data_IF_011429146405
#
_entry.id   IF_011429146405
#
_cell.length_a   1.000
_cell.length_b   1.000
_cell.length_c   1.000
_cell.angle_alpha   90.00
_cell.angle_beta   90.00
_cell.angle_gamma   90.00
#
_symmetry.space_group_name_H-M   'P 1'
#
loop_
_entity.id
_entity.type
_entity.pdbx_description
1 polymer ?
#
# COMPACT_ATOMS: atom_id res chain seq x y z
N UNK A 1 -34.17 2.09 3.25
CA UNK A 1 -33.16 1.34 4.39
C UNK A 1 -33.41 0.51 4.59
N UNK A 2 -32.90 -0.58 4.32
CA UNK A 2 -32.70 -2.10 4.65
C UNK A 2 -31.58 -2.60 5.05
N UNK A 3 -31.80 -3.06 5.97
CA UNK A 3 -30.86 -3.44 7.25
C UNK A 3 -30.24 -5.18 6.76
N UNK A 4 -29.04 -5.40 6.60
CA UNK A 4 -28.20 -6.74 6.72
C UNK A 4 -29.11 -8.16 6.25
N UNK A 5 -30.32 -7.90 5.61
CA UNK A 5 -31.06 -9.58 5.41
C UNK A 5 -30.37 -10.03 3.91
N UNK A 6 -30.25 -11.46 3.81
CA UNK A 6 -29.84 -12.30 2.68
C UNK A 6 -30.79 -11.63 1.74
N UNK A 7 -30.42 -11.75 0.54
CA UNK A 7 -30.70 -10.98 -0.95
C UNK A 7 -31.16 -12.08 -1.34
N UNK A 8 -30.69 -13.37 -1.51
CA UNK A 8 -30.93 -14.75 -2.22
C UNK A 8 -33.08 -14.80 -1.08
N UNK A 9 -33.83 -14.42 -1.88
CA UNK A 9 -35.71 -14.22 -1.86
C UNK A 9 -35.65 -12.66 -1.50
N UNK A 10 -34.94 -11.55 -1.75
CA UNK A 10 -35.66 -10.31 -2.04
C UNK A 10 -36.28 -10.24 -3.35
N UNK A 11 -37.80 -10.89 -3.03
CA UNK A 11 -38.55 -11.16 -3.93
C UNK A 11 -39.80 -10.25 -3.32
N UNK A 12 -39.99 -8.83 -4.11
CA UNK A 12 -40.94 -8.11 -3.29
C UNK A 12 -42.25 -8.76 -4.64
N UNK A 13 -42.98 -9.73 -4.57
CA UNK A 13 -43.65 -10.26 -5.86
C UNK A 13 -42.08 -11.09 -7.03
N UNK A 14 -42.56 -10.70 -8.26
CA UNK A 14 -41.89 -11.00 -9.18
C UNK A 14 -40.98 -9.92 -9.94
N UNK A 15 -40.75 -8.56 -9.32
CA UNK A 15 -39.85 -7.42 -9.48
C UNK A 15 -38.38 -7.63 -9.08
N UNK A 16 -37.79 -8.06 -9.70
CA UNK A 16 -36.54 -7.73 -8.80
C UNK A 16 -35.84 -6.12 -8.85
N UNK A 17 -34.75 -6.17 -8.03
CA UNK A 17 -33.99 -4.85 -7.95
C UNK A 17 -33.46 -4.43 -9.07
N UNK A 18 -33.40 -2.60 -9.13
CA UNK A 18 -33.11 -2.11 -10.36
C UNK A 18 -31.86 -0.92 -10.04
N UNK A 19 -32.12 -1.22 -8.23
CA UNK A 19 -30.69 -0.58 -7.79
C UNK A 19 -30.17 -1.22 -6.79
N UNK A 20 -28.92 -1.43 -6.75
CA UNK A 20 -28.31 -1.65 -5.04
C UNK A 20 -27.11 -0.31 -5.23
N UNK A 21 -27.40 0.04 -3.76
CA UNK A 21 -26.18 0.91 -3.45
C UNK A 21 -25.61 0.31 -2.12
N UNK A 22 -24.69 -0.22 -2.05
CA UNK A 22 -23.68 -0.05 -0.39
C UNK A 22 -23.13 0.87 -0.09
N UNK A 23 -22.92 1.24 0.82
CA UNK A 23 -22.06 2.17 2.00
C UNK A 23 -21.38 1.74 3.23
N UNK A 24 -20.13 2.49 3.34
CA UNK A 24 -18.94 1.76 4.38
C UNK A 24 -19.25 0.07 4.70
N UNK A 25 -19.12 -0.64 3.85
CA UNK A 25 -19.23 -2.34 4.31
C UNK A 25 -18.12 -2.72 4.87
N UNK A 26 -17.29 -2.06 4.50
CA UNK A 26 -15.56 -2.35 5.04
C UNK A 26 -15.15 -2.21 6.53
N UNK A 27 -14.83 -2.52 7.64
CA UNK A 27 -14.16 -2.62 8.97
C UNK A 27 -13.10 -2.71 9.04
N UNK A 28 -12.43 -2.24 10.05
CA UNK A 28 -11.35 -2.67 10.27
C UNK A 28 -11.06 -4.19 10.92
N UNK A 29 -11.91 -4.65 11.55
CA UNK A 29 -11.89 -6.23 12.26
C UNK A 29 -12.18 -7.04 10.58
N UNK A 30 -13.35 -6.65 9.87
CA UNK A 30 -13.35 -7.17 8.87
C UNK A 30 -12.03 -7.41 7.74
N UNK A 31 -11.72 -6.52 8.04
CA UNK A 31 -9.97 -6.04 6.88
C UNK A 31 -9.22 -6.85 7.53
N UNK A 32 -8.95 -7.44 8.98
CA UNK A 32 -7.70 -8.17 9.51
C UNK A 32 -8.28 -9.64 9.37
N UNK A 33 -8.98 -10.22 8.98
CA UNK A 33 -9.71 -11.60 8.47
C UNK A 33 -9.94 -11.94 6.67
N UNK A 34 -8.88 -11.68 6.33
CA UNK A 34 -8.93 -12.49 4.98
C UNK A 34 -9.82 -13.49 4.66
N UNK A 35 -10.32 -14.71 5.32
CA UNK A 35 -11.11 -15.17 5.05
C UNK A 35 -12.83 -14.87 4.73
N UNK A 36 -13.02 -13.89 6.07
CA UNK A 36 -14.40 -12.99 5.58
C UNK A 36 -14.15 -11.99 5.05
N UNK A 37 -13.10 -11.41 4.44
CA UNK A 37 -13.15 -10.27 3.38
C UNK A 37 -13.64 -11.49 1.96
N UNK A 38 -12.79 -12.01 1.80
CA UNK A 38 -13.10 -13.02 0.31
C UNK A 38 -14.76 -13.29 0.48
N UNK A 39 -15.08 -14.20 1.79
CA UNK A 39 -16.43 -14.63 2.01
C UNK A 39 -17.72 -13.63 1.75
N UNK A 40 -17.46 -12.61 2.34
CA UNK A 40 -17.98 -10.98 2.19
C UNK A 40 -18.00 -10.68 0.46
N UNK A 41 -16.95 -10.53 0.04
CA UNK A 41 -16.54 -10.37 -1.51
C UNK A 41 -17.45 -11.50 -2.39
N UNK A 42 -17.74 -12.85 -2.02
CA UNK A 42 -18.13 -13.33 -2.84
C UNK A 42 -19.60 -13.79 -2.66
N UNK A 43 -20.45 -12.76 -1.19
CA UNK A 43 -21.73 -12.63 -1.09
C UNK A 43 -22.28 -11.35 -1.86
N UNK A 44 -21.21 -10.44 -1.91
CA UNK A 44 -21.55 -9.59 -2.74
C UNK A 44 -21.57 -9.58 -4.55
N UNK A 45 -21.33 -10.61 -4.38
CA UNK A 45 -20.61 -10.71 -6.13
C UNK A 45 -22.07 -11.91 -6.42
N UNK A 46 -21.79 -12.88 -5.59
CA UNK A 46 -22.71 -13.79 -6.20
C UNK A 46 -24.41 -13.54 -5.45
N UNK A 47 -24.91 -13.44 -4.39
CA UNK A 47 -25.78 -13.08 -3.81
C UNK A 47 -26.37 -11.78 -3.92
N UNK A 48 -25.96 -10.80 -3.71
CA UNK A 48 -26.49 -9.12 -3.78
C UNK A 48 -26.27 -8.87 -5.25
N UNK A 49 -25.21 -9.09 -5.75
CA UNK A 49 -25.90 -8.54 -7.46
C UNK A 49 -26.10 -9.43 -8.48
N UNK A 50 -26.47 -10.78 -7.90
CA UNK A 50 -26.81 -11.85 -8.48
C UNK A 50 -28.54 -11.19 -8.55
N UNK A 51 -29.20 -10.69 -7.24
CA UNK A 51 -30.56 -10.56 -7.04
C UNK A 51 -31.06 -9.33 -7.93
N UNK A 52 -30.38 -8.72 -8.18
CA UNK A 52 -30.10 -7.44 -9.19
C UNK A 52 -30.94 -7.87 -10.64
N UNK A 53 -31.90 -7.12 -11.49
CA UNK A 53 -32.18 -7.17 -12.89
C UNK A 53 -30.93 -7.24 -13.79
N UNK A 54 -30.61 -8.45 -14.38
CA UNK A 54 -29.71 -8.80 -15.31
C UNK A 54 -29.76 -7.58 -16.60
N UNK A 55 -29.04 -6.95 -16.61
CA UNK A 55 -28.65 -5.95 -17.80
C UNK A 55 -29.42 -4.48 -17.98
N UNK A 56 -30.25 -4.35 -16.54
CA UNK A 56 -30.62 -2.89 -16.31
C UNK A 56 -30.54 -2.47 -15.09
N UNK A 57 -29.93 -3.19 -14.46
CA UNK A 57 -29.75 -2.65 -12.60
C UNK A 57 -28.74 -1.69 -12.53
N UNK A 58 -28.75 -1.13 -11.74
CA UNK A 58 -27.56 -0.26 -11.23
C UNK A 58 -27.06 -0.53 -9.75
N UNK A 59 -25.56 -0.66 -9.79
CA UNK A 59 -25.10 -1.03 -8.70
C UNK A 59 -23.64 -0.45 -8.24
N UNK A 60 -23.83 0.24 -6.83
CA UNK A 60 -22.84 1.30 -6.49
C UNK A 60 -22.54 0.71 -5.21
N UNK A 61 -21.27 0.67 -4.79
CA UNK A 61 -20.54 0.57 -3.57
C UNK A 61 -19.76 1.93 -3.49
N UNK A 62 -19.76 2.51 -2.17
CA UNK A 62 -19.07 3.44 -1.60
C UNK A 62 -18.63 2.92 -0.46
N UNK A 63 -17.19 3.90 -0.33
CA UNK A 63 -16.61 3.59 0.86
C UNK A 63 -15.06 3.76 0.71
N UNK A 64 -14.48 4.23 2.07
CA UNK A 64 -13.09 4.28 2.00
C UNK A 64 -12.15 3.38 1.40
N UNK A 65 -10.95 3.49 0.85
CA UNK A 65 -10.22 2.38 0.81
C UNK A 65 -9.34 2.23 2.25
N UNK A 66 -9.97 1.96 3.14
CA UNK A 66 -9.18 1.09 4.42
C UNK A 66 -8.20 0.31 4.58
N UNK A 67 -8.46 -0.34 3.33
CA UNK A 67 -7.13 -1.49 3.25
C UNK A 67 -6.88 -2.14 2.29
N UNK A 68 -5.75 -2.72 1.43
CA UNK A 68 -5.42 -3.24 0.87
C UNK A 68 -6.00 -4.53 0.41
N UNK A 69 -6.79 -4.95 1.65
CA UNK A 69 -7.23 -6.60 1.29
C UNK A 69 -8.25 -6.05 2.28
N UNK A 70 -9.34 -5.24 1.27
CA UNK A 70 -10.90 -5.20 1.84
C UNK A 70 -11.74 -5.40 0.52
N UNK A 71 -13.56 -5.78 1.18
CA UNK A 71 -14.20 -5.77 0.02
C UNK A 71 -14.29 -5.22 -0.86
N UNK A 72 -14.41 -3.63 -0.55
CA UNK A 72 -14.18 -2.41 -1.63
C UNK A 72 -12.99 -2.59 -2.50
N UNK A 73 -11.83 -3.08 -1.67
CA UNK A 73 -10.40 -3.67 -2.94
C UNK A 73 -10.45 -4.80 -3.85
N UNK A 74 -11.07 -5.14 -3.72
CA UNK A 74 -11.67 -6.42 -4.35
C UNK A 74 -12.05 -5.92 -5.20
N UNK A 75 -13.54 -5.40 -4.87
CA UNK A 75 -14.67 -5.02 -6.21
C UNK A 75 -14.12 -4.47 -7.19
N UNK A 76 -13.25 -3.31 -6.95
CA UNK A 76 -12.63 -2.21 -7.74
C UNK A 76 -11.67 -2.86 -8.71
N UNK A 77 -11.05 -3.51 -8.31
CA UNK A 77 -9.88 -5.10 -8.91
C UNK A 77 -11.17 -5.97 -9.95
N UNK A 78 -12.35 -5.67 -9.87
CA UNK A 78 -13.37 -6.43 -10.54
C UNK A 78 -13.61 -6.12 -12.41
N UNK A 79 -13.27 -6.81 -13.81
CA UNK A 79 -13.19 -6.42 -14.61
C UNK A 79 -14.20 -5.86 -14.68
N UNK A 80 -14.96 -4.65 -15.72
CA UNK A 80 -16.15 -4.14 -15.95
C UNK A 80 -16.61 -2.87 -14.72
N UNK A 81 -16.00 -3.18 -13.41
CA UNK A 81 -16.39 -2.24 -12.57
C UNK A 81 -15.46 -0.84 -12.72
N UNK A 82 -16.47 0.34 -12.70
CA UNK A 82 -15.74 1.97 -13.29
C UNK A 82 -15.50 2.42 -11.58
N UNK A 83 -14.19 2.30 -11.48
CA UNK A 83 -14.20 3.23 -9.94
C UNK A 83 -13.72 4.94 -10.32
N UNK A 84 -14.21 5.45 -9.29
CA UNK A 84 -14.28 7.03 -8.99
C UNK A 84 -13.38 6.80 -8.26
N UNK A 85 -12.51 7.68 -7.77
CA UNK A 85 -11.42 8.30 -6.51
C UNK A 85 -11.79 9.38 -6.39
N UNK A 86 -12.30 10.04 -5.19
CA UNK A 86 -11.90 11.36 -4.70
C UNK A 86 -11.13 11.36 -3.17
N UNK A 87 -10.06 12.08 -3.35
CA UNK A 87 -9.21 12.68 -2.12
C UNK A 87 -9.92 13.45 -1.99
N UNK A 88 -9.15 13.99 -0.34
CA UNK A 88 -9.61 15.33 0.25
C UNK A 88 -8.95 16.04 -0.01
N UNK A 89 -7.63 15.89 -0.51
CA UNK A 89 -6.96 17.32 -1.09
C UNK A 89 -6.03 16.75 -2.39
N UNK A 90 -5.71 17.62 -3.24
CA UNK A 90 -4.56 17.21 -4.35
C UNK A 90 -3.18 17.34 -3.87
N UNK A 91 -2.34 17.46 -4.83
CA UNK A 91 -1.33 16.91 -4.39
C UNK A 91 -0.18 18.49 -4.14
N UNK A 92 -1.04 19.69 -4.19
CA UNK A 92 -0.57 21.06 -3.42
C UNK A 92 -1.28 21.22 -2.14
N UNK A 93 -1.54 20.49 -1.81
CA UNK A 93 -2.57 20.02 -0.66
C UNK A 93 -3.92 20.90 -0.38
N UNK A 94 -4.32 21.17 -1.73
CA UNK A 94 -5.74 22.29 -1.98
C UNK A 94 -6.44 20.97 -1.75
N UNK A 95 -8.11 21.33 -0.89
CA UNK A 95 -9.29 20.60 -1.39
C UNK A 95 -9.85 20.28 -2.65
N UNK A 96 -9.66 19.31 -2.73
CA UNK A 96 -10.97 18.89 -3.86
C UNK A 96 -12.67 18.89 -3.27
N UNK A 97 -12.82 19.46 -2.64
CA UNK A 97 -14.51 20.16 -2.02
C UNK A 97 -14.29 20.91 -1.03
N UNK A 98 -13.89 22.28 -2.33
CA UNK A 98 -13.53 23.79 -1.76
C UNK A 98 -14.40 24.48 -0.66
N UNK A 99 -15.57 24.38 -1.18
CA UNK A 99 -16.47 24.67 -0.73
C UNK A 99 -17.14 23.77 1.02
N UNK A 100 -16.24 22.71 1.28
CA UNK A 100 -16.40 22.33 2.53
C UNK A 100 -15.27 22.34 3.53
N UNK A 101 -14.08 22.95 3.14
CA UNK A 101 -12.86 22.79 3.69
C UNK A 101 -11.96 23.89 3.24
N UNK A 102 -11.32 24.84 4.06
CA UNK A 102 -9.95 25.33 3.57
C UNK A 102 -8.58 24.42 3.68
N UNK A 103 -7.77 25.23 2.83
CA UNK A 103 -6.48 24.55 2.97
C UNK A 103 -6.36 24.23 4.48
N UNK A 104 -6.08 24.98 5.25
CA UNK A 104 -5.71 25.69 6.71
C UNK A 104 -6.63 24.14 7.57
N UNK A 105 -7.54 24.11 7.10
CA UNK A 105 -8.81 22.90 8.05
C UNK A 105 -8.39 22.01 7.60
N UNK A 106 -8.25 21.53 6.33
CA UNK A 106 -7.79 20.10 5.91
C UNK A 106 -6.37 19.94 6.51
N UNK A 107 -5.45 20.65 6.72
CA UNK A 107 -4.34 20.48 7.57
C UNK A 107 -4.10 20.24 9.21
N UNK A 108 -5.04 21.38 9.71
CA UNK A 108 -5.12 20.82 10.77
C UNK A 108 -5.66 19.58 11.45
N UNK A 109 -6.87 19.36 10.68
CA UNK A 109 -7.41 18.10 10.54
C UNK A 109 -6.22 16.74 10.39
N UNK A 110 -5.27 17.26 9.17
CA UNK A 110 -4.43 16.10 9.18
C UNK A 110 -3.28 16.01 10.31
N UNK A 111 -3.01 16.92 11.16
CA UNK A 111 -2.27 16.99 11.98
C UNK A 111 -2.89 16.84 13.36
N UNK A 112 -4.47 16.52 13.28
CA UNK A 112 -4.78 16.15 14.82
C UNK A 112 -5.15 14.37 14.56
N UNK A 113 -5.56 13.49 13.45
CA UNK A 113 -5.51 12.41 13.15
C UNK A 113 -4.41 11.80 13.07
N UNK A 114 -3.41 12.61 12.39
CA UNK A 114 -2.22 11.94 12.39
C UNK A 114 -2.06 11.33 10.79
N UNK A 115 -1.14 11.27 10.34
CA UNK A 115 -0.67 10.89 9.09
C UNK A 115 -1.01 9.77 8.28
N UNK A 116 -0.70 8.79 9.55
CA UNK A 116 -1.50 7.21 8.71
C UNK A 116 -3.02 7.55 8.60
N UNK A 117 -3.99 7.79 9.24
CA UNK A 117 -5.32 7.75 9.60
C UNK A 117 -5.61 8.50 8.76
N UNK A 118 -4.93 10.04 8.19
CA UNK A 118 -5.32 10.85 7.43
C UNK A 118 -5.22 9.84 5.88
N UNK A 119 -4.11 9.60 5.18
CA UNK A 119 -3.32 8.98 4.61
C UNK A 119 -4.65 7.33 3.81
N UNK A 120 -4.44 6.96 5.33
CA UNK A 120 -6.21 5.93 4.86
C UNK A 120 -7.40 6.25 4.79
N UNK A 121 -7.89 7.41 5.58
CA UNK A 121 -9.33 7.59 5.36
C UNK A 121 -9.55 8.52 4.00
N UNK A 122 -8.72 9.92 4.55
CA UNK A 122 -9.14 11.05 3.48
C UNK A 122 -8.14 10.58 2.27
N UNK A 123 -7.21 10.14 2.12
CA UNK A 123 -6.50 9.99 0.53
C UNK A 123 -6.24 8.60 -0.38
N UNK A 124 -7.09 7.52 0.60
CA UNK A 124 -7.21 6.27 0.34
C UNK A 124 -5.54 5.55 0.03
N UNK A 125 -4.85 6.00 0.81
CA UNK A 125 -3.54 5.34 0.75
C UNK A 125 -3.46 4.56 2.43
N UNK A 126 -3.95 3.48 2.52
CA UNK A 126 -3.91 2.73 3.74
C UNK A 126 -2.16 2.13 3.45
N UNK A 127 -1.65 2.42 4.72
CA UNK A 127 -0.11 2.52 4.61
C UNK A 127 -0.16 1.27 5.95
N UNK A 128 0.48 -0.07 5.35
CA UNK A 128 0.30 -1.30 6.50
C UNK A 128 1.64 -0.65 7.49
N UNK A 129 1.25 -1.47 8.73
CA UNK A 129 2.43 -1.12 10.16
C UNK A 129 3.21 -1.64 9.41
N UNK A 130 4.78 -1.45 9.85
CA UNK A 130 6.27 -1.52 9.79
C UNK A 130 6.76 -1.39 8.16
N UNK A 131 6.87 -0.83 7.84
CA UNK A 131 6.93 -0.27 6.26
C UNK A 131 7.43 1.68 6.64
N UNK A 132 7.10 2.16 7.52
CA UNK A 132 7.68 3.65 7.43
C UNK A 132 8.64 3.95 8.74
N UNK A 133 9.99 3.68 7.75
CA UNK A 133 10.97 4.62 8.84
C UNK A 133 11.13 5.62 9.37
N UNK A 134 11.11 6.23 10.55
CA UNK A 134 10.87 8.05 10.55
C UNK A 134 12.17 8.45 10.33
N UNK A 135 11.91 9.76 10.10
CA UNK A 135 13.85 10.34 10.06
C UNK A 135 14.63 10.21 11.20
N UNK A 136 13.62 10.18 12.41
CA UNK A 136 14.51 10.52 14.01
C UNK A 136 14.77 9.22 14.14
N UNK A 137 14.20 7.82 14.04
CA UNK A 137 15.16 6.49 14.15
C UNK A 137 16.41 6.68 13.26
N UNK A 138 16.96 7.19 12.02
CA UNK A 138 18.02 7.38 11.09
C UNK A 138 18.93 8.01 12.13
N UNK A 139 19.84 7.39 12.75
CA UNK A 139 21.24 8.09 13.17
C UNK A 139 22.61 8.30 12.20
N UNK A 140 23.16 9.59 12.19
CA UNK A 140 24.40 9.25 11.22
C UNK A 140 25.51 9.39 12.70
N UNK A 141 26.61 8.32 11.75
CA UNK A 141 27.47 8.28 13.33
C UNK A 141 28.67 7.94 12.10
N UNK A 142 30.02 8.27 13.27
CA UNK A 142 31.00 7.76 12.44
C UNK A 142 31.36 6.32 12.42
N UNK A 143 31.92 5.83 10.93
CA UNK A 143 31.66 4.59 10.52
C UNK A 143 32.44 3.54 11.80
N UNK A 144 32.28 2.54 12.38
CA UNK A 144 33.32 1.44 13.19
C UNK A 144 34.36 0.90 12.07
N UNK A 145 35.55 0.19 12.73
CA UNK A 145 36.58 -0.06 11.84
C UNK A 145 35.35 -1.63 10.69
N UNK A 146 35.99 -1.92 10.04
CA UNK A 146 36.06 -2.64 8.75
C UNK A 146 35.17 -4.15 9.87
N UNK A 147 36.66 -4.38 10.90
CA UNK A 147 36.98 -5.68 11.27
C UNK A 147 36.17 -5.69 12.52
N UNK A 148 34.89 -4.71 12.79
CA UNK A 148 34.63 -4.80 14.19
C UNK A 148 33.14 -4.71 13.46
N UNK A 149 33.23 -5.36 12.50
CA UNK A 149 31.61 -6.14 11.92
C UNK A 149 31.34 -7.38 12.21
N UNK A 150 30.31 -7.69 12.95
CA UNK A 150 30.12 -9.19 12.75
C UNK A 150 29.61 -9.83 11.88
N UNK A 151 29.02 -9.36 10.72
CA UNK A 151 28.72 -9.40 9.51
C UNK A 151 27.71 -8.67 8.36
N UNK A 152 28.19 -9.03 7.25
CA UNK A 152 27.95 -7.53 6.69
C UNK A 152 26.80 -9.10 5.50
N UNK A 153 25.87 -8.03 5.23
CA UNK A 153 24.56 -8.35 4.36
C UNK A 153 24.23 -7.02 3.18
N UNK A 154 24.20 -7.95 1.82
CA UNK A 154 23.47 -7.41 0.68
C UNK A 154 21.89 -7.73 0.68
N UNK A 155 21.26 -6.99 1.09
CA UNK A 155 19.76 -7.17 0.17
C UNK A 155 19.70 -6.26 -0.81
N UNK A 156 19.21 -6.81 -1.78
CA UNK A 156 18.95 -6.68 -3.53
C UNK A 156 17.36 -7.05 -3.50
N UNK A 157 16.88 -5.98 -4.25
CA UNK A 157 15.19 -5.78 -4.83
C UNK A 157 15.19 -5.62 -5.97
N UNK A 158 14.77 -6.93 -6.52
CA UNK A 158 14.93 -7.09 -8.04
C UNK A 158 13.91 -6.56 -8.75
N UNK A 159 13.29 -5.75 -8.58
CA UNK A 159 12.56 -5.16 -9.52
C UNK A 159 12.36 -5.58 -10.83
N UNK A 160 11.88 -6.22 -11.63
CA UNK A 160 11.54 -7.71 -12.99
C UNK A 160 10.31 -6.72 -13.77
N UNK A 161 9.59 -6.22 -13.89
CA UNK A 161 8.17 -5.68 -14.21
C UNK A 161 8.64 -5.12 -14.97
N UNK A 162 8.54 -5.46 -16.49
CA UNK A 162 8.85 -4.40 -17.68
C UNK A 162 7.95 -3.29 -17.86
N UNK A 163 7.53 -2.54 -17.58
CA UNK A 163 6.70 -1.81 -17.60
C UNK A 163 6.96 -0.21 -17.96
N UNK A 164 6.84 0.93 -19.06
CA UNK A 164 7.62 1.56 -19.85
C UNK A 164 7.76 3.00 -19.01
N UNK A 165 7.51 2.40 -17.61
CA UNK A 165 8.32 3.84 -16.18
C UNK A 165 9.03 2.93 -15.55
N UNK A 166 10.70 3.24 -15.96
CA UNK A 166 11.75 2.46 -15.61
C UNK A 166 11.49 1.62 -14.24
N UNK A 167 11.04 0.91 -13.56
CA UNK A 167 11.34 0.50 -12.14
C UNK A 167 12.68 0.86 -11.46
N UNK A 168 12.78 1.12 -10.61
CA UNK A 168 14.24 2.01 -9.88
C UNK A 168 14.52 0.52 -9.27
N UNK A 169 16.12 0.40 -9.31
CA UNK A 169 16.59 -1.15 -8.96
C UNK A 169 17.63 -0.83 -7.72
N UNK A 170 17.37 -1.30 -6.39
CA UNK A 170 18.13 -1.24 -5.21
C UNK A 170 18.62 -2.46 -4.73
N UNK A 171 20.08 -1.67 -4.30
CA UNK A 171 20.78 -2.83 -3.54
C UNK A 171 21.46 -2.17 -2.26
N UNK A 172 21.14 -2.23 -0.93
CA UNK A 172 21.65 -1.98 0.14
C UNK A 172 22.36 -2.82 0.93
N UNK A 173 24.20 -2.41 1.11
CA UNK A 173 24.99 -3.09 1.66
C UNK A 173 24.70 -2.80 3.03
N UNK A 174 24.64 -3.91 4.48
CA UNK A 174 24.51 -3.77 5.56
C UNK A 174 25.47 -4.43 6.41
N UNK A 175 25.94 -3.62 8.00
CA UNK A 175 27.07 -4.10 8.29
C UNK A 175 26.32 -4.57 9.75
N UNK A 176 26.35 -5.53 10.24
CA UNK A 176 26.05 -5.96 11.74
C UNK A 176 26.72 -5.22 12.79
N UNK A 177 26.72 -4.58 13.40
CA UNK A 177 27.95 -4.02 14.50
C UNK A 177 27.04 -4.17 15.96
N UNK A 178 27.38 -4.83 16.59
CA UNK A 178 26.89 -5.73 18.17
C UNK A 178 25.21 -5.53 18.04
N UNK A 179 24.35 -4.78 18.22
CA UNK A 179 22.75 -4.67 18.59
C UNK A 179 22.86 -3.84 16.99
N UNK A 180 23.65 -2.90 16.74
CA UNK A 180 23.37 -2.15 15.51
C UNK A 180 23.73 -2.53 14.33
N UNK A 181 22.51 -1.88 13.29
CA UNK A 181 22.55 -2.34 11.65
C UNK A 181 22.53 -1.26 11.18
N UNK A 182 23.78 -0.89 10.57
CA UNK A 182 24.32 -0.13 9.91
C UNK A 182 24.56 -0.18 8.19
N UNK A 183 24.29 1.21 7.55
CA UNK A 183 24.18 1.28 6.22
C UNK A 183 24.58 1.87 5.98
N UNK A 184 25.92 0.89 4.79
CA UNK A 184 27.02 0.82 4.51
C UNK A 184 27.39 1.42 3.02
N UNK A 185 26.52 0.85 2.18
CA UNK A 185 26.50 1.28 0.69
C UNK A 185 24.93 1.31 -0.25
N UNK A 186 24.62 1.70 -0.90
CA UNK A 186 23.65 1.63 -1.86
C UNK A 186 23.82 1.87 -3.36
N UNK A 187 23.30 1.19 -3.66
CA UNK A 187 22.50 1.45 -5.31
C UNK A 187 21.12 1.63 -5.35
N UNK A 188 20.98 2.65 -5.47
CA UNK A 188 19.26 3.10 -6.04
C UNK A 188 19.21 4.20 -7.49
N UNK A 189 18.66 3.27 -8.78
CA UNK A 189 18.98 4.11 -9.58
C UNK A 189 17.68 3.05 -10.35
N UNK A 190 17.72 3.96 -11.68
CA UNK A 190 16.74 3.51 -13.08
C UNK A 190 18.19 3.12 -13.88
N UNK A 191 18.02 1.25 -13.66
CA UNK A 191 19.39 0.82 -14.56
C UNK A 191 18.79 -0.09 -14.87
N UNK A 192 19.75 -0.93 -15.98
CA UNK A 192 19.96 -2.50 -16.67
C UNK A 192 20.03 -3.71 -15.13
N UNK A 193 19.09 -4.89 -15.52
CA UNK A 193 19.51 -6.15 -14.73
C UNK A 193 21.26 -6.03 -14.62
N UNK A 194 21.71 -5.93 -15.73
CA UNK A 194 23.46 -6.16 -15.90
C UNK A 194 24.02 -5.09 -15.13
N UNK A 195 23.79 -3.98 -14.96
CA UNK A 195 24.32 -2.98 -14.54
C UNK A 195 24.17 -2.93 -12.80
N UNK A 196 22.74 -3.44 -12.71
CA UNK A 196 23.12 -4.11 -11.09
C UNK A 196 23.83 -5.39 -11.09
N UNK A 197 23.99 -6.44 -11.04
CA UNK A 197 24.87 -7.45 -11.22
C UNK A 197 26.62 -7.04 -11.90
N UNK A 198 26.61 -6.21 -12.46
CA UNK A 198 28.06 -5.65 -12.76
C UNK A 198 28.77 -4.50 -11.46
N UNK A 199 27.60 -4.18 -10.44
CA UNK A 199 27.54 -3.21 -9.32
C UNK A 199 27.84 -4.55 -8.45
N UNK A 200 27.07 -5.13 -8.16
CA UNK A 200 27.26 -6.40 -7.07
C UNK A 200 28.84 -7.16 -7.40
N UNK A 201 29.13 -7.40 -8.35
CA UNK A 201 30.67 -7.36 -8.27
C UNK A 201 31.51 -6.84 -8.58
N UNK A 202 31.35 -5.22 -8.56
CA UNK A 202 32.37 -4.36 -8.32
C UNK A 202 32.16 -4.03 -6.30
N UNK A 203 31.61 -4.14 -5.70
CA UNK A 203 31.09 -3.97 -4.31
C UNK A 203 31.61 -5.51 -3.74
N UNK A 204 31.66 -6.74 -4.22
CA UNK A 204 32.21 -8.06 -3.91
C UNK A 204 33.41 -7.92 -3.83
N UNK A 205 34.64 -7.50 -4.70
CA UNK A 205 35.49 -7.38 -5.32
C UNK A 205 36.72 -6.06 -4.43
N UNK A 206 35.82 -5.05 -4.12
CA UNK A 206 36.05 -3.80 -2.74
C UNK A 206 35.93 -4.55 -1.61
N UNK A 207 34.68 -5.42 -1.28
CA UNK A 207 34.82 -6.07 -0.09
C UNK A 207 36.27 -6.42 0.26
N UNK A 208 36.69 -7.55 -0.91
CA UNK A 208 37.78 -8.17 -0.11
C UNK A 208 38.97 -7.76 0.12
N UNK A 209 39.21 -6.46 -0.65
CA UNK A 209 40.35 -5.10 -0.43
C UNK A 209 40.10 -4.71 0.95
N UNK A 210 38.81 -4.32 1.45
CA UNK A 210 38.56 -4.10 2.99
C UNK A 210 38.76 -4.87 3.99
N UNK A 211 38.71 -6.34 3.83
CA UNK A 211 38.82 -7.34 4.61
C UNK A 211 40.18 -7.63 4.75
N UNK A 212 41.19 -7.13 3.71
CA UNK A 212 42.51 -7.58 3.29
C UNK A 212 42.99 -6.58 4.20
N UNK A 213 42.82 -5.37 3.58
CA UNK A 213 43.20 -4.09 4.76
C UNK A 213 43.22 -4.09 6.21
N UNK A 214 42.28 -4.51 7.14
CA UNK A 214 42.15 -4.77 8.29
C UNK A 214 42.69 -5.85 8.56
N UNK A 215 42.96 -6.97 8.19
CA UNK A 215 43.86 -8.20 8.59
C UNK A 215 45.23 -7.92 8.93
N UNK A 216 45.51 -6.77 8.49
CA UNK A 216 47.25 -6.21 8.81
C UNK A 216 47.39 -5.36 9.44
#
# INVERSE_FOLDING_TARGET
MWTWQSPRGLRKRESRPDYIVIDDLDDDELCRNPRRVREMTDWVKEALFGALDVGRGRFIMVGNLISKTSVLADICKTKGVHVSEVKAVDSEGNPTWREKWTKEEARTYAEFVGYRAWEKEMMHNPITEGTVFKQEWIKYAKHPAWRDFDELVLYIDPSWKSKKTNDTKAAKLWGKYKWQLWHLRAFVRKASVAELVRWCYDLYEWSLEKISLSAS
#
